data_IF_395333943709
#
_entry.id   IF_395333943709
#
_cell.length_a   1.000
_cell.length_b   1.000
_cell.length_c   1.000
_cell.angle_alpha   90.00
_cell.angle_beta   90.00
_cell.angle_gamma   90.00
#
_symmetry.space_group_name_H-M   'P 1'
#
loop_
_entity.id
_entity.type
_entity.pdbx_description
1 polymer ?
#
# COMPACT_ATOMS: atom_id res chain seq x y z
N UNK A 1 -5.30 23.49 -25.00
CA UNK A 1 -4.55 23.07 -23.29
C UNK A 1 -5.55 22.37 -22.37
N UNK A 2 -5.54 21.17 -22.57
CA UNK A 2 -6.03 20.45 -21.50
C UNK A 2 -5.39 19.94 -20.27
N UNK A 3 -4.73 20.86 -19.81
CA UNK A 3 -3.80 20.83 -18.41
C UNK A 3 -4.75 20.50 -17.25
N UNK A 4 -4.59 19.11 -16.64
CA UNK A 4 -5.52 18.73 -15.85
C UNK A 4 -5.17 19.15 -14.68
N UNK A 5 -5.54 20.08 -13.49
CA UNK A 5 -4.94 20.57 -12.54
C UNK A 5 -5.74 19.60 -11.39
N UNK A 6 -4.57 18.67 -11.04
CA UNK A 6 -4.46 17.35 -10.12
C UNK A 6 -3.65 16.38 -10.87
N UNK A 7 -3.81 15.46 -9.66
CA UNK A 7 -3.33 14.12 -9.66
C UNK A 7 -4.26 13.42 -10.93
N UNK A 8 -3.82 12.53 -11.78
CA UNK A 8 -4.89 11.40 -12.43
C UNK A 8 -5.45 10.51 -11.70
N UNK A 9 -6.52 9.89 -12.23
CA UNK A 9 -7.18 8.93 -11.31
C UNK A 9 -6.64 7.75 -11.47
N UNK A 10 -5.93 8.22 -13.34
CA UNK A 10 -5.40 6.40 -13.57
C UNK A 10 -3.81 6.15 -12.85
N UNK A 11 -2.99 7.54 -12.31
CA UNK A 11 -1.92 7.45 -12.04
C UNK A 11 -2.34 6.94 -10.27
N UNK A 12 -3.38 7.42 -9.54
CA UNK A 12 -3.65 7.27 -8.53
C UNK A 12 -4.06 5.37 -8.34
N UNK A 13 -4.46 4.68 -9.45
CA UNK A 13 -5.28 4.02 -9.40
C UNK A 13 -3.35 2.69 -9.70
N UNK A 14 -2.95 3.60 -10.29
CA UNK A 14 -1.59 2.86 -10.72
C UNK A 14 -0.65 2.23 -9.50
N UNK A 15 -0.85 3.70 -8.48
CA UNK A 15 0.01 3.94 -7.35
C UNK A 15 -0.40 2.26 -6.35
N UNK A 16 -1.70 2.78 -6.22
CA UNK A 16 -2.60 1.80 -5.22
C UNK A 16 -2.49 0.33 -5.70
N UNK A 17 -2.41 -0.02 -7.09
CA UNK A 17 -2.09 -1.34 -7.41
C UNK A 17 -1.02 -1.76 -7.00
N UNK A 18 0.26 -0.83 -7.00
CA UNK A 18 1.75 -1.21 -7.17
C UNK A 18 1.94 -1.70 -5.51
N UNK A 19 1.37 -1.27 -4.38
CA UNK A 19 1.44 -1.34 -3.25
C UNK A 19 0.96 -2.21 -3.16
N UNK A 20 -0.22 -2.76 -3.25
CA UNK A 20 -0.71 -4.31 -2.73
C UNK A 20 -0.22 -4.99 -3.65
N UNK A 21 0.78 -4.92 -4.65
CA UNK A 21 1.89 -5.97 -4.92
C UNK A 21 2.81 -5.97 -4.20
N UNK A 22 3.51 -4.86 -3.60
CA UNK A 22 4.41 -4.62 -2.73
C UNK A 22 4.10 -5.19 -1.35
N UNK A 23 2.76 -5.29 -0.91
CA UNK A 23 2.42 -5.63 0.28
C UNK A 23 2.19 -7.11 -0.05
N UNK A 24 1.82 -7.82 -1.11
CA UNK A 24 2.28 -9.10 -1.35
C UNK A 24 3.40 -9.81 -0.98
N UNK A 25 4.69 -8.85 -1.94
CA UNK A 25 5.48 -9.59 -1.66
C UNK A 25 6.14 -9.58 -0.49
N UNK A 26 6.10 -8.36 0.29
CA UNK A 26 7.04 -8.52 1.51
C UNK A 26 6.18 -9.19 2.55
N UNK A 27 4.76 -9.43 2.52
CA UNK A 27 4.48 -10.78 3.22
C UNK A 27 4.34 -12.08 2.94
N UNK A 28 5.03 -12.22 1.50
CA UNK A 28 5.54 -13.47 0.92
C UNK A 28 6.98 -13.57 1.82
N UNK A 29 7.93 -13.05 2.09
CA UNK A 29 9.39 -13.19 2.66
C UNK A 29 9.23 -14.05 3.89
N UNK A 30 9.97 -15.40 3.55
CA UNK A 30 9.89 -16.46 4.75
C UNK A 30 11.17 -16.32 5.05
N UNK A 31 11.11 -16.26 6.77
CA UNK A 31 12.06 -16.97 7.61
C UNK A 31 12.67 -18.01 7.81
N UNK A 32 11.59 -19.32 7.92
CA UNK A 32 12.09 -20.54 8.51
C UNK A 32 13.51 -21.09 8.29
N UNK A 33 14.10 -20.72 7.47
CA UNK A 33 15.80 -20.70 7.73
C UNK A 33 15.85 -21.05 8.64
N UNK A 34 15.87 -19.20 9.04
CA UNK A 34 16.73 -18.87 10.25
C UNK A 34 16.46 -19.90 11.75
N UNK A 35 15.12 -20.47 11.94
CA UNK A 35 14.78 -21.42 12.29
C UNK A 35 15.54 -22.80 12.39
N UNK A 36 15.82 -22.83 11.02
CA UNK A 36 16.79 -24.19 11.05
C UNK A 36 18.29 -24.15 10.92
N UNK A 37 18.64 -23.10 11.36
CA UNK A 37 20.17 -22.88 11.58
C UNK A 37 20.92 -23.85 12.70
N UNK A 38 21.79 -24.47 11.85
CA UNK A 38 22.52 -25.15 12.90
C UNK A 38 23.75 -25.59 13.11
N UNK A 39 24.29 -25.53 14.38
CA UNK A 39 25.95 -25.16 14.71
C UNK A 39 25.81 -25.64 16.46
N UNK A 40 27.40 -25.23 17.17
CA UNK A 40 27.41 -25.47 18.24
C UNK A 40 26.83 -24.27 18.93
N UNK A 41 26.28 -24.79 20.36
CA UNK A 41 25.72 -23.83 20.71
C UNK A 41 26.21 -22.07 21.37
N UNK A 42 26.41 -21.03 20.45
CA UNK A 42 26.60 -20.02 20.05
C UNK A 42 25.41 -19.00 20.80
N UNK A 43 25.45 -17.95 21.70
CA UNK A 43 24.48 -16.53 21.49
C UNK A 43 24.28 -16.33 19.62
N UNK A 44 24.90 -16.39 19.02
CA UNK A 44 24.56 -16.07 17.82
C UNK A 44 23.68 -17.17 17.17
N UNK A 45 24.06 -18.05 17.35
CA UNK A 45 23.13 -19.53 16.49
C UNK A 45 21.67 -19.27 17.33
N UNK A 46 21.12 -19.02 18.45
CA UNK A 46 19.98 -18.37 19.39
C UNK A 46 19.58 -17.55 18.83
N UNK A 47 20.41 -16.60 19.08
CA UNK A 47 19.66 -15.42 18.52
C UNK A 47 19.10 -15.36 16.99
N UNK A 48 19.86 -16.06 16.44
CA UNK A 48 19.23 -16.42 14.48
C UNK A 48 18.33 -17.06 14.86
N UNK A 49 17.94 -18.32 15.40
CA UNK A 49 16.84 -19.06 15.55
C UNK A 49 15.59 -18.43 16.37
N UNK A 50 15.62 -17.30 17.19
CA UNK A 50 14.93 -16.56 17.62
C UNK A 50 14.38 -15.41 16.45
N UNK A 51 15.07 -15.48 15.31
CA UNK A 51 14.84 -13.94 14.20
C UNK A 51 13.75 -13.84 13.70
N UNK A 52 12.69 -15.52 13.31
CA UNK A 52 11.66 -15.39 12.65
C UNK A 52 10.34 -14.54 12.86
N UNK A 53 10.10 -14.83 14.15
CA UNK A 53 9.17 -14.27 14.97
C UNK A 53 8.70 -12.75 14.37
N UNK A 54 9.85 -12.21 15.29
CA UNK A 54 9.94 -10.67 15.40
C UNK A 54 10.04 -10.10 13.20
N UNK A 55 10.17 -10.52 12.58
CA UNK A 55 10.59 -10.59 11.33
C UNK A 55 9.56 -10.84 10.68
N UNK A 56 8.47 -12.03 10.61
CA UNK A 56 7.33 -11.73 10.59
C UNK A 56 6.39 -11.08 10.75
N UNK A 57 6.34 -10.27 12.07
CA UNK A 57 5.67 -9.54 12.66
C UNK A 57 5.81 -8.09 11.88
N UNK A 58 7.16 -7.47 11.51
CA UNK A 58 7.60 -6.55 11.18
C UNK A 58 6.92 -6.71 9.67
N UNK A 59 7.49 -7.88 8.97
CA UNK A 59 6.81 -8.03 7.49
C UNK A 59 4.94 -7.55 7.26
N UNK A 60 4.65 -8.30 8.22
CA UNK A 60 3.51 -8.11 8.38
C UNK A 60 2.81 -6.71 8.74
N UNK A 61 3.40 -5.56 9.65
CA UNK A 61 3.55 -4.32 9.74
C UNK A 61 3.53 -3.33 8.17
N UNK A 62 4.32 -4.15 8.04
CA UNK A 62 4.89 -3.39 6.61
C UNK A 62 3.76 -3.88 5.56
N UNK A 63 3.62 -5.05 5.42
CA UNK A 63 1.97 -4.96 4.44
C UNK A 63 1.09 -4.31 4.86
N UNK A 64 0.35 -4.48 5.93
CA UNK A 64 -0.88 -3.71 6.71
C UNK A 64 -0.50 -2.30 5.93
N UNK A 65 0.69 -1.91 6.15
CA UNK A 65 0.86 -0.12 5.91
C UNK A 65 0.48 0.34 4.44
N UNK A 66 1.21 -0.60 3.38
CA UNK A 66 1.03 -0.69 2.25
C UNK A 66 -0.47 -0.61 1.69
N UNK A 67 -1.16 -1.94 2.33
CA UNK A 67 -2.75 -2.17 2.13
C UNK A 67 -3.71 -0.86 2.23
N UNK A 68 -3.30 -0.58 3.51
CA UNK A 68 -3.95 0.72 4.19
C UNK A 68 -3.95 2.15 2.85
N UNK A 69 -2.68 2.53 2.59
CA UNK A 69 -2.16 3.47 1.71
C UNK A 69 -2.86 3.02 0.69
N UNK A 70 -3.32 1.69 -0.17
CA UNK A 70 -3.68 2.00 -1.28
C UNK A 70 -5.10 2.22 -1.19
N UNK A 71 -5.70 1.59 0.05
CA UNK A 71 -7.51 1.99 0.61
C UNK A 71 -7.26 3.64 0.59
N UNK A 72 -6.45 4.03 1.36
CA UNK A 72 -6.93 5.16 1.39
C UNK A 72 -6.61 5.88 0.37
N UNK A 73 -5.52 5.96 -0.63
CA UNK A 73 -5.69 6.71 -1.68
C UNK A 73 -6.86 6.04 -2.56
N UNK A 74 -7.44 5.21 -2.95
CA UNK A 74 -8.95 5.04 -3.73
C UNK A 74 -10.05 5.55 -3.64
N UNK A 75 -9.58 5.73 -2.11
CA UNK A 75 -10.66 6.42 -1.42
C UNK A 75 -10.75 7.98 -1.56
N UNK A 76 -9.40 8.68 -1.49
CA UNK A 76 -9.20 9.93 -2.25
C UNK A 76 -9.58 10.20 -3.55
N UNK A 77 -9.52 9.31 -4.37
CA UNK A 77 -9.39 9.18 -6.14
C UNK A 77 -10.80 9.14 -6.34
N UNK A 78 -12.01 8.28 -5.26
CA UNK A 78 -13.27 8.47 -5.68
C UNK A 78 -13.58 9.77 -5.24
N UNK A 79 -13.43 10.40 -3.98
CA UNK A 79 -13.98 11.20 -3.43
C UNK A 79 -13.67 13.05 -4.42
N UNK A 80 -12.58 12.43 -4.96
CA UNK A 80 -12.15 13.77 -5.68
C UNK A 80 -13.70 13.60 -7.25
N UNK A 81 -13.30 12.92 -7.64
CA UNK A 81 -14.47 12.20 -8.80
C UNK A 81 -15.58 12.47 -8.42
N UNK A 82 -15.93 12.34 -7.30
CA UNK A 82 -17.42 12.66 -6.69
C UNK A 82 -17.74 14.42 -6.65
N UNK A 83 -16.57 15.30 -6.08
CA UNK A 83 -16.99 16.49 -5.91
C UNK A 83 -16.49 17.19 -7.47
N UNK A 84 -15.98 16.94 -8.32
CA UNK A 84 -15.69 16.95 -9.54
C UNK A 84 -17.24 16.89 -10.44
N UNK A 85 -17.72 16.02 -10.44
CA UNK A 85 -18.85 15.54 -11.06
C UNK A 85 -19.92 16.32 -10.19
N UNK A 86 -20.32 16.58 -8.91
CA UNK A 86 -20.84 17.62 -8.38
C UNK A 86 -21.19 18.81 -8.78
N UNK A 87 -19.35 19.51 -8.81
CA UNK A 87 -19.35 20.46 -8.62
C UNK A 87 -19.60 21.11 -10.64
N UNK A 88 -19.35 20.20 -11.60
CA UNK A 88 -19.88 20.23 -12.86
C UNK A 88 -21.21 20.50 -13.26
N UNK A 89 -21.93 19.76 -12.01
CA UNK A 89 -23.53 19.72 -12.28
C UNK A 89 -24.07 21.22 -12.01
N UNK A 90 -23.78 21.73 -10.67
CA UNK A 90 -23.98 23.00 -10.50
C UNK A 90 -23.42 23.99 -11.46
N UNK A 91 -22.29 24.33 -11.89
CA UNK A 91 -22.01 24.92 -13.18
C UNK A 91 -22.81 24.64 -14.51
N UNK A 92 -23.76 23.63 -14.66
CA UNK A 92 -23.93 23.22 -16.06
C UNK A 92 -25.47 23.83 -15.94
N UNK A 93 -25.58 24.20 -14.51
CA UNK A 93 -26.96 24.94 -14.17
C UNK A 93 -26.99 26.14 -14.75
N UNK A 94 -25.39 26.72 -14.40
CA UNK A 94 -25.67 28.30 -14.66
C UNK A 94 -25.56 28.48 -16.34
N UNK A 95 -25.33 27.99 -17.01
CA UNK A 95 -25.36 27.62 -18.61
C UNK A 95 -26.86 27.70 -19.43
N UNK A 96 -27.75 27.07 -18.76
CA UNK A 96 -29.36 26.79 -19.11
C UNK A 96 -30.39 28.26 -18.81
N UNK A 97 -29.57 29.73 -18.76
CA UNK A 97 -29.96 30.18 -19.06
C UNK A 97 -30.10 31.74 -19.70
#
# INVERSE_FOLDING_TARGET
>A
MSGTLGVEPDQLTTMATAWRREAGEVGALSWASASEATGDGSDVLAAVRELPDPAAQAMDSIATRYTTLADLVDKFSADIQAGDAETAGEIGKLGTR
#
